data_IF_952196189403
#
_entry.id   IF_952196189403
#
_cell.length_a   1.000
_cell.length_b   1.000
_cell.length_c   1.000
_cell.angle_alpha   90.00
_cell.angle_beta   90.00
_cell.angle_gamma   90.00
#
_symmetry.space_group_name_H-M   'P 1'
#
loop_
_entity.id
_entity.type
_entity.pdbx_description
1 polymer ?
#
# COMPACT_ATOMS: atom_id res chain seq x y z
N UNK A 1 33.02 -13.19 -47.03
CA UNK A 1 32.35 -13.98 -46.18
C UNK A 1 31.89 -13.15 -44.68
N UNK A 2 30.73 -12.90 -44.80
CA UNK A 2 30.58 -12.14 -43.60
C UNK A 2 29.61 -13.18 -42.55
N UNK A 3 30.44 -12.91 -41.59
CA UNK A 3 30.10 -14.13 -40.35
C UNK A 3 28.86 -14.28 -40.04
N UNK A 4 27.65 -15.19 -39.92
CA UNK A 4 26.33 -14.54 -39.53
C UNK A 4 26.81 -14.27 -37.84
N UNK A 5 26.05 -13.20 -37.41
CA UNK A 5 26.20 -12.52 -36.11
C UNK A 5 25.37 -13.77 -35.41
N UNK A 6 26.43 -14.15 -34.53
CA UNK A 6 26.03 -15.23 -33.17
C UNK A 6 25.10 -15.28 -32.98
N UNK A 7 24.09 -15.93 -32.78
CA UNK A 7 22.58 -15.97 -32.19
C UNK A 7 23.35 -15.40 -30.76
N UNK A 8 22.20 -14.46 -30.04
CA UNK A 8 22.43 -14.14 -28.65
C UNK A 8 22.58 -15.22 -27.70
N UNK A 9 23.77 -15.37 -27.01
CA UNK A 9 23.24 -16.71 -25.85
C UNK A 9 22.64 -16.66 -25.31
N UNK A 10 21.17 -15.36 -24.53
CA UNK A 10 20.59 -15.53 -24.33
C UNK A 10 18.96 -15.49 -25.07
N UNK A 11 18.64 -15.26 -26.56
CA UNK A 11 17.94 -16.03 -27.29
C UNK A 11 18.16 -17.24 -27.22
N UNK A 12 19.21 -17.66 -27.56
CA UNK A 12 19.24 -19.10 -27.58
C UNK A 12 18.96 -20.34 -26.55
N UNK A 13 18.78 -19.61 -25.23
CA UNK A 13 18.54 -19.74 -24.12
C UNK A 13 17.26 -19.85 -23.87
N UNK A 14 16.65 -19.06 -24.29
CA UNK A 14 15.00 -18.89 -24.38
C UNK A 14 14.30 -19.36 -25.13
N UNK A 15 14.98 -19.69 -26.55
CA UNK A 15 14.21 -21.16 -27.30
C UNK A 15 14.33 -22.40 -26.75
N UNK A 16 15.64 -22.51 -26.32
CA UNK A 16 15.76 -23.53 -25.42
C UNK A 16 14.58 -24.45 -24.58
N UNK A 17 14.33 -22.85 -23.74
CA UNK A 17 13.70 -23.41 -22.50
C UNK A 17 12.03 -22.60 -22.85
N UNK A 18 11.78 -22.65 -23.89
CA UNK A 18 10.59 -21.61 -24.32
C UNK A 18 9.51 -22.44 -23.37
N UNK A 19 9.20 -23.21 -23.93
CA UNK A 19 7.64 -23.87 -23.42
C UNK A 19 7.51 -24.05 -21.19
N UNK A 20 9.04 -23.87 -20.65
CA UNK A 20 8.89 -23.90 -19.14
C UNK A 20 9.07 -22.80 -18.91
N UNK A 21 9.22 -21.49 -19.32
CA UNK A 21 9.55 -20.45 -19.15
C UNK A 21 8.04 -19.86 -19.22
N UNK A 22 6.99 -20.12 -19.89
CA UNK A 22 5.65 -19.43 -20.39
C UNK A 22 4.96 -20.11 -19.64
N UNK A 23 5.26 -21.84 -19.71
CA UNK A 23 4.27 -22.30 -17.99
C UNK A 23 4.68 -21.33 -17.15
N UNK A 24 5.71 -21.46 -16.53
CA UNK A 24 5.87 -20.73 -14.97
C UNK A 24 5.15 -19.37 -15.47
N UNK A 25 5.04 -18.24 -16.21
CA UNK A 25 4.55 -17.34 -16.94
C UNK A 25 3.37 -17.53 -16.11
N UNK A 26 2.70 -18.32 -16.93
CA UNK A 26 1.13 -18.75 -16.85
C UNK A 26 0.98 -18.95 -15.47
N UNK A 27 1.77 -19.73 -14.83
CA UNK A 27 1.76 -19.60 -13.13
C UNK A 27 1.80 -18.85 -12.45
N UNK A 28 2.24 -17.65 -12.88
CA UNK A 28 2.96 -16.53 -11.89
C UNK A 28 1.37 -15.70 -11.87
N UNK A 29 0.94 -15.87 -13.22
CA UNK A 29 -0.99 -15.27 -13.49
C UNK A 29 -1.66 -15.71 -12.69
N UNK A 30 -2.22 -16.85 -12.25
CA UNK A 30 -2.85 -17.53 -11.33
C UNK A 30 -2.58 -17.44 -9.67
N UNK A 31 -1.06 -17.17 -9.72
CA UNK A 31 -0.52 -17.60 -8.76
C UNK A 31 -0.62 -15.89 -7.71
N UNK A 32 -0.42 -14.51 -8.72
CA UNK A 32 -0.66 -13.16 -8.40
C UNK A 32 -2.64 -13.15 -8.45
N UNK A 33 -3.12 -13.97 -8.54
CA UNK A 33 -4.15 -13.59 -8.79
C UNK A 33 -5.47 -14.12 -7.72
N UNK A 34 -4.73 -14.92 -6.62
CA UNK A 34 -5.31 -15.66 -5.36
C UNK A 34 -3.98 -15.15 -4.44
N UNK A 35 -2.85 -14.33 -4.53
CA UNK A 35 -2.23 -13.76 -3.89
C UNK A 35 -3.41 -12.05 -3.37
N UNK A 36 -3.28 -11.85 -4.71
CA UNK A 36 -4.21 -10.81 -4.58
C UNK A 36 -5.72 -10.55 -3.54
N UNK A 37 -6.30 -11.85 -3.80
CA UNK A 37 -7.75 -12.05 -3.27
C UNK A 37 -6.99 -12.56 -1.62
N UNK A 38 -6.00 -12.90 -0.93
CA UNK A 38 -5.69 -13.21 -0.14
C UNK A 38 -5.52 -12.23 0.66
N UNK A 39 -4.35 -11.33 -0.01
CA UNK A 39 -4.55 -9.66 0.43
C UNK A 39 -5.64 -8.99 1.07
N UNK A 40 -6.25 -9.15 -0.21
CA UNK A 40 -7.75 -8.33 0.25
C UNK A 40 -8.67 -8.70 1.26
N UNK A 41 -8.32 -10.05 1.37
CA UNK A 41 -9.17 -11.02 2.70
C UNK A 41 -8.47 -11.03 4.03
N UNK A 42 -7.25 -9.60 3.90
CA UNK A 42 -6.58 -9.12 5.22
C UNK A 42 -7.11 -8.67 6.27
N UNK A 43 -8.35 -7.79 5.55
CA UNK A 43 -9.35 -6.79 6.27
C UNK A 43 -10.00 -7.62 7.11
N UNK A 44 -10.96 -8.68 7.56
CA UNK A 44 -11.40 -9.85 8.12
C UNK A 44 -10.36 -10.55 9.10
N UNK A 45 -9.46 -9.92 9.62
CA UNK A 45 -8.50 -9.72 10.76
C UNK A 45 -8.31 -9.18 11.85
N UNK A 46 -9.02 -7.90 11.20
CA UNK A 46 -8.90 -6.82 12.47
C UNK A 46 -10.60 -7.14 12.80
N UNK A 47 -10.05 -7.52 14.33
CA UNK A 47 -11.11 -8.17 15.08
C UNK A 47 -11.86 -7.14 15.89
N UNK A 48 -13.51 -6.90 15.91
CA UNK A 48 -14.65 -5.60 16.27
C UNK A 48 -13.54 -4.98 17.67
N UNK A 49 -12.83 -5.57 18.53
CA UNK A 49 -12.19 -5.12 19.87
C UNK A 49 -11.37 -4.40 19.88
N UNK A 50 -10.37 -4.77 18.69
CA UNK A 50 -9.27 -3.77 18.70
C UNK A 50 -9.24 -2.76 18.12
N UNK A 51 -10.52 -2.62 17.69
CA UNK A 51 -11.14 -0.74 16.69
C UNK A 51 -12.42 -0.26 17.41
N UNK A 52 -11.52 0.56 18.49
CA UNK A 52 -12.60 1.59 19.03
C UNK A 52 -13.54 1.89 17.92
N UNK A 53 -14.73 2.11 18.89
CA UNK A 53 -16.50 2.50 17.91
C UNK A 53 -15.66 3.82 17.32
N UNK A 54 -16.33 3.47 16.06
CA UNK A 54 -15.97 4.42 15.20
C UNK A 54 -14.29 4.67 14.04
N UNK A 55 -13.67 3.77 14.23
CA UNK A 55 -12.78 3.44 12.99
C UNK A 55 -13.93 2.58 11.70
N UNK A 56 -12.74 3.55 10.77
CA UNK A 56 -13.14 3.19 9.34
C UNK A 56 -12.59 2.26 8.59
N UNK A 57 -12.97 1.22 8.13
CA UNK A 57 -12.15 0.53 7.14
C UNK A 57 -12.07 1.22 5.55
N UNK A 58 -10.64 1.19 5.15
CA UNK A 58 -10.76 1.33 4.02
C UNK A 58 -10.28 -0.01 2.74
N UNK A 59 -10.34 0.19 1.74
CA UNK A 59 -11.21 -0.81 0.66
C UNK A 59 -11.08 -0.27 -0.55
N UNK A 60 -10.09 0.42 -1.45
CA UNK A 60 -9.45 0.89 -2.15
C UNK A 60 -8.93 -0.34 -3.41
N UNK A 61 -9.18 -0.30 -4.38
CA UNK A 61 -9.60 -1.55 -5.38
C UNK A 61 -8.96 -0.68 -6.73
N UNK A 62 -7.77 -0.91 -7.48
CA UNK A 62 -7.01 -0.44 -8.94
C UNK A 62 -5.61 -1.22 -8.61
N UNK A 63 -4.89 -0.63 -9.86
CA UNK A 63 -3.51 -0.95 -10.30
C UNK A 63 -2.53 -0.78 -8.84
N UNK A 64 -3.11 -0.01 -7.77
CA UNK A 64 -2.67 -0.06 -6.19
C UNK A 64 -3.92 0.02 -5.75
N UNK A 65 -3.66 -1.07 -4.98
CA UNK A 65 -4.96 -1.29 -4.38
C UNK A 65 -4.39 -1.06 -2.71
N UNK A 66 -5.54 -1.29 -1.84
CA UNK A 66 -5.02 -1.20 -0.63
C UNK A 66 -6.28 -0.92 0.41
N UNK A 67 -5.79 -1.60 1.31
CA UNK A 67 -6.77 -1.91 2.50
C UNK A 67 -6.33 -1.67 4.11
N UNK A 68 -7.11 -0.96 5.38
CA UNK A 68 -6.63 -0.47 6.11
C UNK A 68 -7.77 0.26 7.13
N UNK A 69 -7.16 0.94 8.11
CA UNK A 69 -8.18 1.57 9.04
C UNK A 69 -7.76 3.02 9.00
N UNK A 70 -8.75 3.91 9.27
CA UNK A 70 -8.74 5.47 9.63
C UNK A 70 -9.64 5.46 10.85
N UNK A 71 -8.97 6.54 11.54
CA UNK A 71 -9.97 6.67 12.21
C UNK A 71 -10.30 8.56 11.96
N UNK A 72 -12.02 8.21 12.15
CA UNK A 72 -12.22 9.60 11.83
C UNK A 72 -11.92 10.52 12.26
N UNK A 73 -12.22 10.64 13.69
CA UNK A 73 -11.38 11.66 14.19
C UNK A 73 -10.22 12.59 14.06
N UNK A 74 -9.13 12.15 13.26
CA UNK A 74 -7.82 12.35 12.12
C UNK A 74 -8.36 13.65 11.02
N UNK A 75 -9.52 12.87 10.57
CA UNK A 75 -9.98 13.37 9.58
C UNK A 75 -10.78 14.81 9.91
N UNK A 76 -11.56 14.63 10.76
CA UNK A 76 -12.37 15.60 11.72
C UNK A 76 -10.97 17.01 11.71
N UNK A 77 -9.80 16.44 12.39
CA UNK A 77 -9.14 17.28 12.34
C UNK A 77 -7.96 17.92 11.81
N UNK A 78 -8.39 17.77 10.53
CA UNK A 78 -7.80 18.22 8.96
C UNK A 78 -7.00 17.16 8.75
N UNK A 79 -6.64 16.10 9.82
CA UNK A 79 -5.52 15.01 8.95
C UNK A 79 -6.41 14.04 8.43
N UNK A 80 -6.23 13.37 7.26
CA UNK A 80 -6.97 12.63 6.88
C UNK A 80 -6.33 11.50 6.42
N UNK A 81 -5.98 10.51 6.95
CA UNK A 81 -4.71 9.42 7.48
C UNK A 81 -5.63 7.97 7.72
N UNK A 82 -4.76 7.37 7.24
CA UNK A 82 -4.71 5.79 7.18
C UNK A 82 -3.93 5.14 7.36
N UNK A 83 -3.58 3.77 8.10
CA UNK A 83 -2.82 2.89 8.08
C UNK A 83 -3.14 1.83 7.47
N UNK A 84 -2.35 1.26 6.61
CA UNK A 84 -2.82 0.82 5.19
C UNK A 84 -1.74 -0.51 4.59
N UNK A 85 -2.81 -1.75 4.30
CA UNK A 85 -1.96 -2.62 3.72
C UNK A 85 -2.02 -2.53 2.23
N UNK A 86 -0.68 -1.50 0.91
CA UNK A 86 -1.04 -1.50 0.44
C UNK A 86 -0.70 -2.39 -1.14
N UNK A 87 -0.49 -2.73 -2.16
CA UNK A 87 -0.01 -3.49 -3.24
C UNK A 87 0.06 -3.62 -4.49
N UNK A 88 0.49 -3.31 -5.83
CA UNK A 88 0.28 -3.19 -6.51
C UNK A 88 -0.44 -4.45 -7.37
N UNK A 89 -1.60 -4.44 -7.67
CA UNK A 89 -2.31 -5.83 -8.47
C UNK A 89 -1.22 -6.29 -9.39
N UNK A 90 -1.04 -5.44 -10.37
CA UNK A 90 -0.03 -6.36 -11.70
C UNK A 90 1.43 -6.45 -11.66
N UNK A 91 1.91 -5.97 -10.49
CA UNK A 91 3.23 -6.28 -10.26
C UNK A 91 3.69 -7.35 -9.10
N UNK A 92 2.62 -7.36 -8.11
CA UNK A 92 2.99 -8.88 -6.82
C UNK A 92 3.75 -9.97 -7.71
N UNK A 93 3.99 -10.22 -6.48
CA UNK A 93 4.95 -11.31 -7.06
C UNK A 93 5.77 -10.91 -8.01
N UNK A 94 7.00 -9.97 -8.54
CA UNK A 94 7.39 -9.72 -9.29
C UNK A 94 9.06 -9.56 -8.51
N UNK A 95 9.48 -10.71 -9.01
CA UNK A 95 11.07 -10.32 -9.14
C UNK A 95 12.06 -9.07 -8.96
N UNK A 96 11.26 -8.07 -9.41
CA UNK A 96 12.37 -6.84 -9.56
C UNK A 96 12.05 -6.06 -8.64
N UNK A 97 11.34 -6.11 -8.12
CA UNK A 97 11.32 -5.70 -6.29
C UNK A 97 9.93 -4.57 -6.47
N UNK A 98 9.30 -4.28 -7.46
CA UNK A 98 8.16 -3.80 -7.59
C UNK A 98 6.74 -4.27 -6.42
N UNK A 99 6.88 -5.93 -6.81
CA UNK A 99 6.32 -6.48 -6.51
C UNK A 99 5.90 -7.38 -4.83
N UNK A 100 6.42 -6.14 -3.97
CA UNK A 100 6.00 -6.53 -2.71
C UNK A 100 4.96 -5.75 -1.83
N UNK A 101 4.39 -6.14 -1.31
CA UNK A 101 3.13 -5.61 -0.26
C UNK A 101 3.81 -4.80 0.34
N UNK A 102 3.05 -3.50 0.71
CA UNK A 102 3.68 -2.57 1.87
C UNK A 102 2.80 -2.19 2.73
N UNK A 103 3.31 -1.94 4.07
CA UNK A 103 2.48 -1.76 5.47
C UNK A 103 3.17 -0.07 5.32
N UNK A 104 2.32 0.98 5.54
CA UNK A 104 2.24 2.39 5.98
C UNK A 104 1.24 3.11 6.29
N UNK A 105 1.66 4.76 6.86
CA UNK A 105 0.99 5.81 7.30
C UNK A 105 0.77 5.58 5.83
N UNK A 106 -0.74 6.22 5.62
CA UNK A 106 -1.33 6.89 4.21
C UNK A 106 -2.12 8.62 4.23
N UNK A 107 -1.68 9.34 3.69
CA UNK A 107 -2.31 10.68 3.69
C UNK A 107 -3.42 10.55 2.60
N UNK A 108 -4.65 11.14 2.22
CA UNK A 108 -5.06 11.11 1.62
C UNK A 108 -5.13 12.43 0.78
N UNK A 109 -5.39 12.37 -0.67
CA UNK A 109 -4.76 13.06 -1.86
C UNK A 109 -5.18 14.83 -1.58
N UNK A 110 -4.70 15.68 -1.41
CA UNK A 110 -5.01 17.01 -1.19
C UNK A 110 -3.90 17.85 -1.99
N UNK A 111 -4.07 19.35 -2.14
CA UNK A 111 -2.78 20.18 -2.82
C UNK A 111 -2.08 20.40 -1.77
N UNK A 112 -1.70 20.49 -0.67
CA UNK A 112 -0.70 20.25 0.32
C UNK A 112 -0.09 18.72 0.66
N UNK A 113 -0.99 17.86 0.01
CA UNK A 113 -0.40 16.70 0.83
C UNK A 113 2.00 16.34 0.90
N UNK A 114 2.20 16.53 -0.46
CA UNK A 114 3.60 16.75 -0.01
C UNK A 114 3.85 17.37 1.18
N UNK A 115 3.81 18.83 1.40
CA UNK A 115 3.76 19.35 3.05
C UNK A 115 3.83 18.53 4.24
N UNK A 116 2.32 18.17 4.12
CA UNK A 116 1.54 16.91 4.83
C UNK A 116 2.49 15.97 5.24
N UNK A 117 2.83 15.44 4.30
CA UNK A 117 3.59 14.22 4.44
C UNK A 117 4.94 14.24 4.97
N UNK A 118 5.58 15.80 4.96
CA UNK A 118 7.14 15.72 5.11
C UNK A 118 6.73 16.04 7.15
N UNK A 119 5.85 16.91 7.33
CA UNK A 119 5.31 17.23 8.61
C UNK A 119 5.33 15.67 9.84
N UNK A 120 4.03 14.92 9.07
CA UNK A 120 3.86 13.69 9.30
C UNK A 120 5.27 13.01 9.27
N UNK A 121 5.78 12.78 8.71
CA UNK A 121 7.45 12.21 8.63
C UNK A 121 8.37 12.27 9.89
N UNK A 122 8.30 13.55 9.90
CA UNK A 122 8.90 14.21 10.97
C UNK A 122 8.70 13.91 12.65
N UNK A 123 7.34 14.45 12.84
CA UNK A 123 6.63 14.27 14.02
C UNK A 123 6.71 12.74 14.21
N UNK A 124 6.43 11.91 13.47
CA UNK A 124 5.94 10.09 13.57
C UNK A 124 6.87 9.62 13.47
N UNK A 125 8.19 9.82 12.86
CA UNK A 125 9.42 9.39 12.25
C UNK A 125 10.22 8.10 13.45
N UNK A 126 10.31 8.96 14.80
CA UNK A 126 10.88 7.83 16.01
C UNK A 126 9.23 6.74 16.03
N UNK A 127 8.50 6.74 16.39
CA UNK A 127 7.45 5.30 16.52
C UNK A 127 7.72 4.63 15.09
N UNK A 128 7.76 4.99 14.12
CA UNK A 128 7.41 4.76 12.78
C UNK A 128 9.39 3.42 13.13
N UNK A 129 10.26 4.15 13.15
CA UNK A 129 11.68 3.71 12.80
C UNK A 129 11.52 2.19 13.94
N UNK A 130 10.91 2.03 14.83
CA UNK A 130 10.65 1.30 16.02
C UNK A 130 10.10 -0.21 15.08
N UNK A 131 9.15 -0.17 14.15
CA UNK A 131 7.98 -1.16 13.63
C UNK A 131 9.40 -0.83 11.93
N UNK A 132 10.29 -0.37 11.82
CA UNK A 132 11.36 -0.27 10.87
C UNK A 132 10.56 0.71 9.60
N UNK A 133 9.57 1.47 9.95
CA UNK A 133 8.93 2.15 8.66
C UNK A 133 10.31 3.02 8.15
N UNK A 134 10.32 3.35 7.13
CA UNK A 134 11.53 4.50 6.65
C UNK A 134 10.64 5.60 5.73
N UNK A 135 11.36 6.44 5.87
CA UNK A 135 11.08 7.98 5.10
C UNK A 135 10.37 8.31 3.23
N UNK A 136 9.92 9.16 2.97
CA UNK A 136 9.06 8.66 1.90
C UNK A 136 9.46 8.58 0.73
N UNK A 137 9.04 7.85 -0.10
CA UNK A 137 9.38 7.23 -1.28
C UNK A 137 8.74 8.17 -2.40
N UNK A 138 7.21 8.07 -1.73
CA UNK A 138 6.06 9.09 -2.04
C UNK A 138 5.12 10.24 -1.15
N UNK A 139 4.62 11.24 -2.09
CA UNK A 139 3.72 11.68 -1.34
C UNK A 139 2.96 11.27 -0.70
N UNK A 140 2.37 10.47 -0.94
CA UNK A 140 1.36 9.62 -0.42
C UNK A 140 1.09 8.98 1.06
N UNK A 141 2.73 8.11 1.51
CA UNK A 141 3.39 7.54 2.21
C UNK A 141 4.33 7.89 2.75
N UNK A 142 4.06 8.94 3.77
CA UNK A 142 5.33 9.45 4.75
C UNK A 142 5.98 8.98 5.08
N UNK A 143 5.51 7.46 5.81
CA UNK A 143 6.06 6.48 6.54
C UNK A 143 5.78 4.87 6.31
N UNK A 144 6.51 3.91 5.91
CA UNK A 144 6.19 2.89 5.46
C UNK A 144 7.34 2.06 5.10
N UNK A 145 6.69 0.25 5.24
CA UNK A 145 8.05 -0.41 4.59
C UNK A 145 7.53 -1.55 3.82
N UNK A 146 8.39 -1.98 3.21
CA UNK A 146 7.56 -3.50 2.66
C UNK A 146 7.61 -4.75 3.10
N UNK A 147 6.76 -5.74 3.15
CA UNK A 147 6.22 -6.95 3.66
C UNK A 147 7.47 -8.07 3.15
N UNK A 148 8.20 -8.54 2.87
CA UNK A 148 9.07 -9.27 2.50
C UNK A 148 8.43 -10.63 2.72
N UNK A 149 8.64 -11.50 1.56
CA UNK A 149 8.32 -13.08 1.59
C UNK A 149 9.11 -13.90 2.47
N UNK A 150 8.91 -14.74 3.54
CA UNK A 150 9.24 -14.76 4.60
C UNK A 150 10.43 -15.96 4.16
N UNK A 151 11.36 -15.73 4.62
CA UNK A 151 12.62 -16.84 4.15
C UNK A 151 11.90 -17.99 4.48
N UNK A 152 12.12 -19.09 3.45
CA UNK A 152 12.42 -20.43 2.95
C UNK A 152 10.88 -21.39 3.11
N UNK A 153 9.72 -20.26 3.18
CA UNK A 153 8.30 -20.07 3.13
C UNK A 153 7.97 -20.31 1.77
N UNK A 154 7.73 -21.93 1.31
CA UNK A 154 7.01 -22.64 0.00
C UNK A 154 5.67 -22.01 0.06
N UNK A 155 5.03 -20.89 0.75
CA UNK A 155 3.31 -21.03 0.82
C UNK A 155 3.02 -19.98 0.67
N UNK A 156 2.54 -19.61 0.20
CA UNK A 156 1.72 -18.02 0.11
C UNK A 156 0.83 -17.92 1.09
N UNK A 157 0.63 -18.74 1.98
CA UNK A 157 -0.28 -18.28 3.17
C UNK A 157 0.20 -17.82 4.90
N UNK A 158 1.72 -18.06 5.05
CA UNK A 158 3.01 -17.44 5.72
C UNK A 158 3.00 -15.95 5.62
N UNK A 159 2.78 -16.15 3.88
CA UNK A 159 3.41 -13.97 3.64
C UNK A 159 1.87 -13.26 3.51
N UNK A 160 1.20 -14.04 4.01
CA UNK A 160 -0.18 -13.35 3.89
C UNK A 160 -0.60 -12.96 5.32
N UNK A 161 0.21 -13.96 6.34
CA UNK A 161 0.02 -13.84 7.56
C UNK A 161 0.73 -12.41 7.83
N UNK A 162 1.81 -12.70 7.11
CA UNK A 162 3.04 -11.50 8.07
C UNK A 162 2.20 -10.35 7.43
N UNK A 163 1.38 -10.05 6.03
CA UNK A 163 1.03 -9.01 5.87
C UNK A 163 0.03 -8.31 6.57
N UNK A 164 -0.64 -9.42 7.14
CA UNK A 164 -1.86 -9.28 8.41
C UNK A 164 -1.43 -8.79 9.73
N UNK A 165 -0.35 -9.30 9.80
CA UNK A 165 0.16 -8.81 10.80
C UNK A 165 1.28 -7.78 10.88
N UNK A 166 1.60 -7.20 10.39
CA UNK A 166 2.33 -6.22 9.68
C UNK A 166 1.60 -4.84 9.69
N UNK A 167 0.27 -5.10 9.35
CA UNK A 167 -1.26 -4.05 9.12
C UNK A 167 -1.61 -4.03 10.79
N UNK A 168 -1.41 -4.86 11.74
CA UNK A 168 -1.96 -5.10 12.89
C UNK A 168 -1.35 -4.54 13.71
N UNK A 169 0.21 -4.72 14.02
CA UNK A 169 1.46 -4.04 14.40
C UNK A 169 1.84 -2.29 14.44
N UNK A 170 1.14 -2.29 12.59
CA UNK A 170 1.27 -0.98 12.50
C UNK A 170 0.03 -0.45 13.19
N UNK A 171 -0.88 -0.92 13.17
CA UNK A 171 -2.27 -0.11 14.03
C UNK A 171 -2.14 0.29 15.12
N UNK A 172 -1.87 -0.78 16.15
CA UNK A 172 -1.63 -1.15 17.56
C UNK A 172 -0.85 0.21 17.54
N UNK A 173 0.21 0.31 17.01
CA UNK A 173 1.68 0.87 17.82
C UNK A 173 1.23 2.43 17.37
N UNK A 174 1.33 2.82 16.02
CA UNK A 174 0.76 4.46 15.29
C UNK A 174 -0.37 4.80 15.61
N UNK A 175 -1.68 3.69 15.75
CA UNK A 175 -2.87 4.49 16.41
C UNK A 175 -2.62 5.95 17.06
N UNK A 176 -2.03 5.00 18.51
CA UNK A 176 -1.95 6.36 19.50
C UNK A 176 -0.71 7.35 19.00
N UNK A 177 0.11 7.30 18.41
CA UNK A 177 0.62 8.30 18.05
C UNK A 177 0.34 9.48 17.00
N UNK A 178 -0.59 8.72 16.22
CA UNK A 178 -1.00 9.14 14.97
C UNK A 178 -2.15 10.44 15.59
N UNK A 179 -3.02 9.51 16.71
CA UNK A 179 -3.68 10.62 17.41
C UNK A 179 -3.44 11.82 18.30
N UNK A 180 -2.37 11.70 19.37
CA UNK A 180 -1.44 12.88 19.93
C UNK A 180 -1.02 13.67 18.94
N UNK A 181 -0.13 13.87 17.77
CA UNK A 181 -0.17 14.27 16.82
C UNK A 181 -1.55 15.03 16.00
N UNK A 182 -2.61 14.10 15.73
CA UNK A 182 -3.69 14.79 15.01
C UNK A 182 -4.34 15.91 16.29
N UNK A 183 -4.76 15.87 17.56
CA UNK A 183 -4.80 16.42 18.39
C UNK A 183 -3.86 17.48 18.42
N UNK A 184 -2.49 17.30 18.53
CA UNK A 184 -1.55 18.66 18.80
C UNK A 184 -1.51 19.51 17.53
N UNK A 185 -1.95 19.01 16.19
CA UNK A 185 -1.61 20.19 15.03
C UNK A 185 -3.15 20.02 14.68
N UNK A 186 -4.31 20.29 15.17
CA UNK A 186 -5.75 20.34 14.42
C UNK A 186 -5.75 21.70 13.62
N UNK A 187 -6.25 21.57 12.76
CA UNK A 187 -6.30 21.92 11.28
C UNK A 187 -7.90 22.29 11.38
N UNK A 188 -8.71 23.51 11.49
CA UNK A 188 -9.64 23.99 10.76
C UNK A 188 -9.58 22.63 9.91
N UNK A 189 -10.90 22.36 9.32
CA UNK A 189 -11.74 21.88 8.08
C UNK A 189 -11.71 22.91 7.37
N UNK A 190 -10.78 22.65 6.08
CA UNK A 190 -10.89 23.66 4.96
C UNK A 190 -12.16 23.67 4.34
N UNK A 191 -12.69 24.87 4.49
CA UNK A 191 -14.37 24.96 3.73
C UNK A 191 -14.11 24.24 1.94
N UNK A 192 -14.84 23.05 2.54
CA UNK A 192 -15.51 22.72 0.81
C UNK A 192 -15.41 23.86 -0.11
N UNK A 193 -14.67 24.14 -1.15
CA UNK A 193 -15.31 24.89 -2.04
C UNK A 193 -16.04 24.77 -3.02
N UNK A 194 -17.89 24.49 -2.56
CA UNK A 194 -18.69 24.57 -3.29
C UNK A 194 -18.17 24.90 -4.90
N UNK A 195 -17.68 24.04 -5.89
CA UNK A 195 -17.27 24.52 -7.46
C UNK A 195 -17.98 23.66 -8.23
N UNK A 196 -19.21 23.01 -7.45
CA UNK A 196 -19.79 21.98 -8.61
C UNK A 196 -21.17 22.28 -8.70
N UNK A 197 -21.48 23.63 -9.19
CA UNK A 197 -23.07 24.08 -9.78
C UNK A 197 -22.89 25.06 -10.97
N UNK A 198 -21.97 24.66 -11.48
CA UNK A 198 -21.92 25.48 -13.32
C UNK A 198 -22.41 24.54 -14.53
N UNK A 199 -21.82 23.62 -14.22
CA UNK A 199 -22.29 22.80 -15.56
C UNK A 199 -23.35 22.21 -16.19
N UNK A 200 -24.72 22.36 -15.48
CA UNK A 200 -26.07 21.58 -15.92
C UNK A 200 -26.99 22.88 -16.63
N UNK A 201 -26.38 23.64 -17.19
CA UNK A 201 -27.52 24.81 -18.20
C UNK A 201 -26.53 25.24 -19.43
N UNK A 202 -25.91 23.97 -20.01
CA UNK A 202 -26.27 23.94 -21.37
C UNK A 202 -26.98 22.79 -22.34
N UNK A 203 -27.85 22.40 -21.96
CA UNK A 203 -28.73 21.83 -23.27
C UNK A 203 -30.09 21.95 -23.11
N UNK A 204 -31.03 22.71 -23.20
CA UNK A 204 -32.27 22.67 -23.75
C UNK A 204 -32.14 22.99 -25.49
#
# INVERSE_FOLDING_TARGET
>A
MTNPAGADAKTDFYFRHRAVIEEWAALRATARAEFNLGLRSSLSVFEPTDVSEGVITIDETGPWSKIGLADPEWGQRGWPLAIVLGWNTGQVLDPMGHGLPWVGLFVADSPDRAARSKQIATALGMPARALGWTAPREDGYPLWRHVEQPTGSETMQAWLRDCRQALNEGWASMAPAVTDFCRSNERKPEAVSDSFESDRRTRA
#
